data_IF_826339759689
#
_entry.id   IF_826339759689
#
_cell.length_a   1.000
_cell.length_b   1.000
_cell.length_c   1.000
_cell.angle_alpha   90.00
_cell.angle_beta   90.00
_cell.angle_gamma   90.00
#
_symmetry.space_group_name_H-M   'P 1'
#
loop_
_entity.id
_entity.type
_entity.pdbx_description
1 polymer ?
#
# COMPACT_ATOMS: atom_id res chain seq x y z
N UNK A 1 -21.80 -0.72 -2.45
CA UNK A 1 -21.40 -0.46 -1.15
C UNK A 1 -20.79 -1.48 0.03
N UNK A 2 -19.83 -1.70 0.46
CA UNK A 2 -19.17 -2.98 1.45
C UNK A 2 -19.27 -2.25 2.92
N UNK A 3 -19.10 -2.89 3.65
CA UNK A 3 -18.23 -2.38 5.10
C UNK A 3 -17.83 -1.16 5.44
N UNK A 4 -17.99 -0.61 6.33
CA UNK A 4 -17.39 0.48 6.58
C UNK A 4 -17.32 1.84 5.52
N UNK A 5 -18.43 1.57 4.85
CA UNK A 5 -18.80 2.47 3.47
C UNK A 5 -17.96 2.75 2.25
N UNK A 6 -17.04 1.35 2.38
CA UNK A 6 -16.17 1.57 1.20
C UNK A 6 -17.08 1.08 -0.25
N UNK A 7 -16.42 1.84 -1.16
CA UNK A 7 -17.10 2.11 -2.77
C UNK A 7 -16.11 1.01 -3.56
N UNK A 8 -16.92 0.69 -4.77
CA UNK A 8 -16.37 -0.37 -5.75
C UNK A 8 -17.26 0.23 -6.59
N UNK A 9 -16.44 -0.30 -7.74
CA UNK A 9 -17.03 -0.17 -9.40
C UNK A 9 -18.14 -1.17 -9.30
N UNK A 10 -18.99 -1.31 -10.18
CA UNK A 10 -20.24 -1.88 -10.28
C UNK A 10 -19.88 -2.59 -11.21
N UNK A 11 -19.06 -2.73 -12.22
CA UNK A 11 -18.30 -3.42 -13.32
C UNK A 11 -17.07 -4.01 -13.08
N UNK A 12 -16.46 -2.91 -13.30
CA UNK A 12 -14.82 -3.04 -13.36
C UNK A 12 -13.95 -1.94 -13.09
N UNK A 13 -12.65 -2.22 -12.46
CA UNK A 13 -11.54 -1.07 -11.98
C UNK A 13 -11.12 -0.24 -12.98
N UNK A 14 -11.51 -0.57 -14.30
CA UNK A 14 -11.22 0.23 -15.91
C UNK A 14 -11.83 1.23 -15.84
N UNK A 15 -13.16 1.15 -15.19
CA UNK A 15 -14.38 2.43 -15.39
C UNK A 15 -13.78 3.05 -14.56
N UNK A 16 -13.03 3.28 -13.73
CA UNK A 16 -12.22 4.16 -13.14
C UNK A 16 -11.54 5.12 -14.18
N UNK A 17 -10.16 4.04 -14.51
CA UNK A 17 -8.99 4.30 -15.47
C UNK A 17 -9.65 5.23 -16.73
N UNK A 18 -11.05 4.74 -17.36
CA UNK A 18 -11.81 5.69 -18.17
C UNK A 18 -12.22 7.06 -18.04
N UNK A 19 -12.87 7.08 -16.59
CA UNK A 19 -13.20 8.10 -16.23
C UNK A 19 -12.56 9.10 -16.11
N UNK A 20 -11.28 8.69 -15.69
CA UNK A 20 -10.01 9.56 -15.32
C UNK A 20 -9.37 10.57 -16.64
N UNK A 21 -9.17 9.28 -18.10
CA UNK A 21 -8.49 9.54 -18.76
C UNK A 21 -9.84 10.68 -19.95
N UNK A 22 -11.24 10.35 -19.75
CA UNK A 22 -11.86 11.27 -19.89
C UNK A 22 -11.95 12.55 -19.53
N UNK A 23 -11.97 12.77 -18.36
CA UNK A 23 -11.54 14.15 -17.19
C UNK A 23 -10.60 14.93 -17.74
N UNK A 24 -9.38 13.97 -18.45
CA UNK A 24 -8.31 14.56 -18.34
C UNK A 24 -8.25 14.87 -20.26
N UNK A 25 -9.29 14.05 -20.65
CA UNK A 25 -9.32 15.02 -22.29
C UNK A 25 -10.03 16.14 -22.01
N UNK A 26 -11.08 15.89 -21.62
CA UNK A 26 -12.12 17.51 -21.57
C UNK A 26 -11.28 18.76 -20.90
N UNK A 27 -10.10 18.52 -19.72
CA UNK A 27 -9.53 19.85 -19.48
C UNK A 27 -7.99 19.73 -20.08
N UNK A 28 -8.00 19.17 -21.48
CA UNK A 28 -6.69 19.49 -22.49
C UNK A 28 -5.84 18.87 -21.51
N UNK A 29 -5.51 17.41 -20.93
CA UNK A 29 -4.30 17.11 -20.24
C UNK A 29 -3.91 16.14 -21.76
N UNK A 30 -2.77 16.45 -21.41
CA UNK A 30 -1.86 15.52 -22.68
C UNK A 30 -1.37 14.06 -21.51
N UNK A 31 -1.43 13.48 -22.31
CA UNK A 31 -0.68 12.15 -21.58
C UNK A 31 -0.21 11.84 -22.47
N UNK A 32 1.45 11.22 -22.46
CA UNK A 32 2.32 11.03 -23.10
C UNK A 32 2.51 9.50 -22.58
N UNK A 33 2.19 8.26 -23.16
CA UNK A 33 2.79 7.16 -23.17
C UNK A 33 3.81 6.86 -23.59
N UNK A 34 4.77 5.84 -23.53
CA UNK A 34 6.00 4.78 -23.59
C UNK A 34 7.10 6.14 -23.72
N UNK A 35 6.81 6.85 -22.86
CA UNK A 35 8.16 8.16 -22.62
C UNK A 35 8.68 7.92 -21.35
N UNK A 36 9.66 7.62 -21.13
CA UNK A 36 11.54 7.39 -20.35
C UNK A 36 11.63 8.81 -20.24
N UNK A 37 11.63 9.54 -18.74
CA UNK A 37 12.41 10.51 -18.19
C UNK A 37 13.69 9.79 -17.84
N UNK A 38 14.95 10.55 -18.44
CA UNK A 38 16.27 10.48 -18.23
C UNK A 38 17.14 11.45 -17.44
N UNK A 39 16.82 12.34 -17.33
CA UNK A 39 16.92 13.62 -16.77
C UNK A 39 16.26 14.75 -16.07
N UNK A 40 16.60 15.10 -14.95
CA UNK A 40 15.73 16.65 -14.91
C UNK A 40 16.57 17.32 -13.87
N UNK A 41 16.54 18.58 -15.03
CA UNK A 41 17.81 19.82 -14.58
C UNK A 41 16.48 20.92 -13.85
N UNK A 42 16.80 21.43 -13.29
CA UNK A 42 16.78 23.02 -12.38
C UNK A 42 16.88 23.91 -13.87
N UNK A 43 16.36 25.14 -13.91
CA UNK A 43 16.69 26.40 -14.53
C UNK A 43 16.14 27.44 -14.04
N UNK A 44 16.44 28.49 -14.37
CA UNK A 44 16.22 29.87 -13.59
C UNK A 44 14.64 30.08 -14.01
N UNK A 45 13.66 29.27 -15.31
CA UNK A 45 12.68 29.32 -15.24
C UNK A 45 11.68 28.00 -15.07
N UNK A 46 12.34 27.07 -14.48
CA UNK A 46 11.47 25.62 -13.81
C UNK A 46 12.46 25.21 -13.90
N UNK A 47 12.13 23.74 -14.83
CA UNK A 47 12.98 22.89 -15.06
C UNK A 47 12.72 22.19 -16.54
N UNK A 48 13.81 21.57 -16.65
CA UNK A 48 14.35 20.48 -18.19
C UNK A 48 14.17 19.71 -17.92
N UNK A 49 13.41 18.44 -18.62
CA UNK A 49 13.30 17.21 -18.94
C UNK A 49 13.43 16.75 -19.58
N UNK A 50 14.97 15.66 -20.24
CA UNK A 50 15.09 14.74 -20.72
C UNK A 50 13.99 13.93 -21.09
N UNK A 51 13.85 13.49 -22.31
CA UNK A 51 12.84 12.17 -22.33
C UNK A 51 13.75 11.51 -23.63
N UNK A 52 12.97 10.44 -23.74
CA UNK A 52 13.01 9.15 -24.96
C UNK A 52 11.99 9.84 -26.01
N UNK A 53 11.62 10.54 -25.87
CA UNK A 53 10.64 11.61 -26.82
C UNK A 53 11.36 13.00 -27.00
N UNK A 54 12.26 13.21 -26.52
CA UNK A 54 12.53 14.52 -26.75
C UNK A 54 12.66 15.38 -25.14
N UNK A 55 13.15 16.78 -25.23
CA UNK A 55 12.78 17.73 -24.53
C UNK A 55 11.64 18.35 -23.61
N UNK A 56 11.54 18.41 -22.97
CA UNK A 56 10.23 19.35 -22.41
C UNK A 56 10.56 20.17 -21.23
N UNK A 57 10.27 21.02 -21.37
CA UNK A 57 10.30 22.51 -20.22
C UNK A 57 9.08 22.88 -19.44
N UNK A 58 9.16 22.98 -18.05
CA UNK A 58 7.70 23.06 -17.93
C UNK A 58 8.47 24.11 -16.15
N UNK A 59 7.66 25.23 -16.21
CA UNK A 59 7.72 25.97 -15.10
C UNK A 59 7.66 25.37 -13.47
N UNK A 60 6.78 24.50 -13.53
CA UNK A 60 6.27 23.41 -12.31
C UNK A 60 6.18 21.84 -12.47
N UNK A 61 6.90 21.32 -11.96
CA UNK A 61 6.89 19.38 -11.85
C UNK A 61 6.36 19.01 -10.41
N UNK A 62 5.67 18.34 -10.74
CA UNK A 62 4.99 16.91 -10.12
C UNK A 62 5.30 16.10 -10.22
N UNK A 63 6.13 15.10 -9.58
CA UNK A 63 6.59 13.87 -9.35
C UNK A 63 5.74 12.93 -8.53
N UNK A 64 4.74 12.27 -9.24
CA UNK A 64 4.01 11.39 -8.83
C UNK A 64 3.72 10.09 -9.00
N UNK A 65 5.60 9.76 -9.17
CA UNK A 65 5.42 8.24 -9.88
C UNK A 65 5.24 6.90 -8.72
N UNK A 66 4.69 6.97 -7.95
CA UNK A 66 4.28 6.48 -6.66
C UNK A 66 5.24 5.42 -6.31
N UNK A 67 5.20 4.91 -5.30
CA UNK A 67 6.52 4.14 -4.32
C UNK A 67 6.80 2.83 -4.89
N UNK A 68 7.50 2.13 -3.65
CA UNK A 68 7.62 0.63 -4.39
C UNK A 68 7.36 -0.37 -4.64
N UNK A 69 5.95 -0.20 -4.47
CA UNK A 69 4.77 -1.32 -3.56
C UNK A 69 4.14 -2.16 -4.66
N UNK A 70 4.76 -2.37 -5.91
CA UNK A 70 3.96 -3.18 -7.24
C UNK A 70 5.32 -2.48 -8.23
N UNK A 71 6.20 -3.73 -7.90
CA UNK A 71 7.32 -3.49 -9.50
C UNK A 71 6.98 -3.47 -10.86
N UNK A 72 6.17 -4.89 -10.77
CA UNK A 72 5.48 -5.51 -12.02
C UNK A 72 4.31 -5.01 -12.78
N UNK A 73 3.97 -3.33 -12.00
CA UNK A 73 3.30 -2.23 -12.49
C UNK A 73 3.86 -1.25 -12.91
N UNK A 74 5.61 -1.10 -12.36
CA UNK A 74 6.21 0.35 -12.78
C UNK A 74 6.75 0.93 -12.02
N UNK A 75 6.64 0.56 -10.67
CA UNK A 75 6.97 0.88 -9.68
C UNK A 75 8.65 0.93 -9.67
N UNK A 76 8.72 2.31 -9.18
CA UNK A 76 10.46 2.22 -8.83
C UNK A 76 11.15 3.19 -8.13
N UNK A 77 12.09 3.42 -7.80
CA UNK A 77 12.84 4.21 -7.13
C UNK A 77 12.91 5.47 -7.69
N UNK A 78 12.68 5.96 -8.92
CA UNK A 78 12.69 7.15 -9.15
C UNK A 78 12.42 7.98 -8.96
N UNK A 79 11.73 8.46 -7.82
CA UNK A 79 10.54 9.95 -7.03
C UNK A 79 11.83 9.74 -6.15
N UNK A 80 12.61 8.84 -5.33
CA UNK A 80 13.10 8.82 -4.60
C UNK A 80 14.77 9.53 -4.88
N UNK A 81 15.48 8.93 -5.94
CA UNK A 81 16.58 9.57 -7.02
C UNK A 81 16.06 11.04 -6.88
N UNK A 82 14.65 11.59 -7.86
CA UNK A 82 14.91 12.81 -7.81
C UNK A 82 14.62 13.53 -6.93
N UNK A 83 13.96 13.10 -5.52
CA UNK A 83 14.11 13.71 -4.16
C UNK A 83 15.71 13.95 -3.70
N UNK A 84 16.16 13.10 -4.12
CA UNK A 84 17.46 13.19 -3.63
C UNK A 84 18.45 14.18 -4.31
N UNK A 85 18.35 13.98 -5.46
CA UNK A 85 18.87 15.32 -6.70
C UNK A 85 18.20 16.57 -6.07
N UNK A 86 17.48 16.93 -5.66
CA UNK A 86 16.97 18.23 -5.16
C UNK A 86 17.43 18.37 -3.59
N UNK A 87 18.04 17.49 -2.77
CA UNK A 87 18.70 17.72 -1.87
C UNK A 87 17.74 17.22 -0.56
N UNK A 88 16.45 16.55 -0.67
CA UNK A 88 15.55 16.03 0.15
C UNK A 88 15.97 14.83 0.79
N UNK A 89 16.28 15.02 2.47
CA UNK A 89 16.62 13.94 2.95
C UNK A 89 15.54 12.90 2.59
N UNK A 90 15.59 11.64 2.59
CA UNK A 90 14.94 10.44 2.73
C UNK A 90 15.10 9.51 3.93
N UNK A 91 14.14 9.45 4.52
CA UNK A 91 13.75 8.61 5.44
C UNK A 91 13.96 7.09 5.19
N UNK A 92 14.26 6.45 5.54
CA UNK A 92 14.45 4.66 5.40
C UNK A 92 12.87 4.02 5.01
N UNK A 93 13.03 4.02 4.06
CA UNK A 93 11.63 3.32 3.16
C UNK A 93 11.59 1.66 3.83
N UNK A 94 10.04 1.45 4.43
CA UNK A 94 9.96 0.13 4.48
C UNK A 94 8.72 -0.30 4.45
N UNK A 95 8.37 -1.60 4.47
CA UNK A 95 6.88 -2.08 3.89
C UNK A 95 6.12 -2.06 5.03
N UNK A 96 4.76 -1.30 4.47
CA UNK A 96 3.45 -1.14 4.80
C UNK A 96 2.58 -1.54 4.91
N UNK A 97 1.43 -1.69 5.45
CA UNK A 97 0.12 -2.86 4.68
C UNK A 97 0.35 -3.68 4.11
N UNK A 98 1.16 -4.57 4.91
CA UNK A 98 1.26 -5.99 4.27
C UNK A 98 1.33 -7.31 5.26
N UNK A 99 0.98 -8.32 5.10
CA UNK A 99 0.74 -9.44 6.02
C UNK A 99 1.82 -9.88 6.61
N UNK A 100 1.66 -10.85 7.58
CA UNK A 100 2.46 -11.33 8.17
C UNK A 100 3.47 -12.83 7.58
N UNK A 101 4.13 -13.12 7.63
CA UNK A 101 4.88 -14.45 7.36
C UNK A 101 5.36 -14.96 8.55
N UNK A 102 4.81 -16.45 8.98
CA UNK A 102 4.98 -16.99 9.74
C UNK A 102 5.83 -17.86 9.56
N UNK A 103 7.38 -18.60 10.09
CA UNK A 103 7.86 -19.36 9.61
C UNK A 103 8.23 -20.55 11.35
N UNK A 104 7.44 -20.05 11.99
CA UNK A 104 7.50 -21.28 13.37
C UNK A 104 6.28 -22.18 12.33
N UNK A 105 7.02 -23.60 12.63
CA UNK A 105 6.56 -24.76 11.89
C UNK A 105 5.06 -25.08 12.38
N UNK A 106 4.53 -24.96 13.66
CA UNK A 106 3.06 -25.55 14.12
C UNK A 106 2.20 -24.41 13.93
N UNK A 107 2.69 -22.93 13.83
CA UNK A 107 1.60 -21.97 13.80
C UNK A 107 2.05 -21.60 12.21
N UNK A 108 2.96 -22.06 11.93
CA UNK A 108 2.34 -22.03 9.85
C UNK A 108 1.44 -23.54 9.54
N UNK A 109 1.46 -24.41 10.30
CA UNK A 109 0.33 -25.49 9.89
C UNK A 109 -0.60 -25.48 9.99
N UNK A 110 -0.94 -24.47 11.51
CA UNK A 110 -2.51 -24.22 11.59
C UNK A 110 -2.85 -22.69 10.82
N UNK A 111 -1.76 -22.04 10.09
CA UNK A 111 -2.01 -21.24 9.12
C UNK A 111 -2.71 -21.67 7.94
N UNK A 112 -1.91 -22.65 7.56
CA UNK A 112 -2.35 -23.59 6.31
C UNK A 112 -3.73 -24.21 6.48
N UNK A 113 -4.10 -25.11 7.84
CA UNK A 113 -5.25 -25.34 7.95
C UNK A 113 -6.20 -24.95 7.75
N UNK A 114 -6.20 -23.30 8.40
CA UNK A 114 -7.32 -22.19 8.66
C UNK A 114 -7.44 -21.40 7.38
N UNK A 115 -6.62 -21.66 6.35
CA UNK A 115 -6.34 -21.08 5.15
C UNK A 115 -7.53 -20.34 4.15
N UNK A 116 -8.19 -19.52 3.86
CA UNK A 116 -8.98 -19.09 3.59
C UNK A 116 -10.22 -18.43 4.63
N UNK A 117 -9.73 -18.71 5.95
CA UNK A 117 -10.44 -18.50 7.25
C UNK A 117 -10.22 -16.96 7.53
N UNK A 118 -11.39 -16.33 7.63
CA UNK A 118 -11.88 -14.32 7.87
C UNK A 118 -12.48 -14.59 9.06
N UNK A 119 -12.49 -13.69 10.23
CA UNK A 119 -12.97 -13.39 11.44
C UNK A 119 -12.82 -12.15 11.97
N UNK A 120 -14.03 -11.53 12.99
CA UNK A 120 -13.20 -10.24 13.29
C UNK A 120 -12.44 -10.46 14.20
N UNK A 121 -11.48 -9.59 14.60
CA UNK A 121 -10.09 -9.64 15.38
C UNK A 121 -10.01 -7.83 16.26
N UNK A 122 -9.18 -8.13 17.39
CA UNK A 122 -8.61 -6.67 17.25
C UNK A 122 -7.04 -7.28 17.33
N UNK A 123 -6.12 -6.47 16.90
CA UNK A 123 -4.71 -6.95 16.32
C UNK A 123 -4.52 -5.73 16.51
N UNK A 124 -3.36 -5.73 17.67
CA UNK A 124 -2.62 -4.72 18.70
C UNK A 124 -0.87 -4.73 18.61
N UNK A 125 -0.40 -3.85 18.53
CA UNK A 125 1.24 -3.17 18.17
C UNK A 125 1.58 -1.91 18.72
N UNK A 126 2.68 -2.10 19.49
CA UNK A 126 3.00 -0.68 20.22
C UNK A 126 2.35 0.58 20.37
N UNK A 127 0.85 -0.33 21.05
CA UNK A 127 0.36 1.21 22.00
C UNK A 127 -0.73 1.27 21.01
N UNK A 128 -0.79 0.47 19.60
CA UNK A 128 -2.05 0.82 18.62
C UNK A 128 -2.50 -0.21 18.27
N UNK A 129 -4.10 -0.20 18.49
CA UNK A 129 -4.85 -1.42 17.47
C UNK A 129 -5.98 -0.69 16.17
N UNK A 130 -6.37 -1.70 15.74
CA UNK A 130 -6.90 -2.06 14.69
C UNK A 130 -8.17 -3.26 15.01
N UNK A 131 -9.31 -2.87 15.11
CA UNK A 131 -10.43 -3.81 15.10
C UNK A 131 -11.23 -3.96 13.36
N UNK A 132 -10.94 -4.85 12.68
CA UNK A 132 -10.80 -5.67 11.34
C UNK A 132 -11.09 -7.13 11.56
N UNK A 133 -11.51 -7.86 10.21
CA UNK A 133 -11.33 -8.87 10.04
C UNK A 133 -9.90 -9.16 9.97
N UNK A 134 -9.38 -10.19 9.98
CA UNK A 134 -8.06 -11.27 10.22
C UNK A 134 -8.66 -12.40 9.27
N UNK A 135 -7.58 -12.37 8.77
CA UNK A 135 -7.35 -13.61 7.57
C UNK A 135 -5.76 -14.88 7.44
N UNK A 136 -6.55 -15.96 7.55
CA UNK A 136 -5.53 -16.78 7.88
C UNK A 136 -5.19 -16.91 6.35
N UNK A 137 -3.87 -17.29 5.87
CA UNK A 137 -3.22 -17.73 4.71
C UNK A 137 -2.59 -18.74 4.92
N UNK A 138 -2.32 -19.86 3.64
CA UNK A 138 -0.84 -20.54 3.74
C UNK A 138 0.49 -20.38 4.25
N UNK A 139 0.47 -19.07 4.33
CA UNK A 139 2.22 -18.44 4.77
C UNK A 139 2.14 -17.58 5.76
N UNK A 140 0.69 -17.27 6.77
CA UNK A 140 0.47 -16.95 7.72
C UNK A 140 -0.87 -15.31 7.73
N UNK A 141 -0.56 -14.87 8.26
CA UNK A 141 -1.88 -14.02 8.38
C UNK A 141 -1.44 -12.27 7.57
N UNK A 142 -2.97 -12.40 7.49
CA UNK A 142 -3.65 -11.28 6.33
C UNK A 142 -4.88 -10.49 6.71
N UNK A 143 -5.77 -9.97 6.16
CA UNK A 143 -6.46 -9.29 6.79
C UNK A 143 -6.66 -7.86 7.25
N UNK A 144 -7.38 -7.30 7.02
CA UNK A 144 -7.51 -5.36 7.13
C UNK A 144 -7.19 -5.06 8.33
N UNK A 145 -7.05 -6.04 9.82
CA UNK A 145 -6.69 -5.46 10.54
C UNK A 145 -5.01 -6.08 10.97
N UNK A 146 -4.58 -7.19 10.12
CA UNK A 146 -3.05 -7.43 10.04
C UNK A 146 -2.27 -6.24 9.46
N UNK A 147 -3.06 -6.07 8.01
CA UNK A 147 -2.18 -4.98 7.27
C UNK A 147 -2.24 -3.70 7.63
N UNK A 148 -2.77 -3.23 8.67
CA UNK A 148 -2.89 -1.86 9.28
C UNK A 148 -2.06 -1.97 9.96
N UNK A 149 -1.95 -2.89 11.34
CA UNK A 149 -1.06 -3.04 12.38
C UNK A 149 0.09 -3.88 12.13
N UNK A 150 0.65 -3.87 10.50
CA UNK A 150 1.78 -4.11 10.23
C UNK A 150 2.72 -2.62 10.04
N UNK A 151 2.29 -1.75 9.79
CA UNK A 151 2.75 -0.11 9.91
C UNK A 151 3.16 0.17 10.62
N UNK A 152 2.71 0.04 11.95
CA UNK A 152 3.37 -0.04 13.16
C UNK A 152 3.97 -1.28 14.20
N UNK A 153 4.42 -2.45 13.64
CA UNK A 153 5.73 -3.57 13.98
C UNK A 153 6.68 -3.30 13.22
N UNK A 154 7.84 -3.47 14.05
CA UNK A 154 9.45 -3.82 13.82
C UNK A 154 10.00 -5.29 14.01
N UNK A 155 10.71 -5.65 13.84
CA UNK A 155 11.38 -6.75 13.92
C UNK A 155 11.44 -7.10 15.04
N UNK A 156 10.95 -7.90 16.13
CA UNK A 156 10.79 -8.08 17.21
C UNK A 156 10.10 -7.48 18.19
N UNK A 157 9.19 -6.95 17.70
CA UNK A 157 8.25 -6.80 18.56
C UNK A 157 7.04 -7.37 18.48
N UNK A 158 5.98 -7.56 20.27
CA UNK A 158 5.08 -8.47 19.78
C UNK A 158 3.66 -8.23 19.11
N UNK A 159 3.37 -9.04 18.23
CA UNK A 159 1.74 -8.90 17.76
C UNK A 159 0.83 -9.53 18.57
N UNK A 160 -0.08 -8.75 19.47
CA UNK A 160 -1.12 -9.72 19.99
C UNK A 160 -2.49 -9.50 19.19
N UNK A 161 -3.00 -10.54 18.99
CA UNK A 161 -4.55 -10.72 18.35
C UNK A 161 -5.50 -11.46 19.48
N UNK A 162 -6.70 -10.38 19.92
CA UNK A 162 -8.00 -10.94 20.43
C UNK A 162 -8.71 -11.38 19.66
N UNK A 163 -8.67 -12.90 19.57
CA UNK A 163 -9.68 -13.02 18.38
C UNK A 163 -11.27 -13.15 19.35
N UNK A 164 -11.53 -12.81 20.42
CA UNK A 164 -12.70 -12.65 21.04
C UNK A 164 -13.24 -10.95 21.53
N UNK A 165 -12.81 -10.15 20.67
CA UNK A 165 -13.03 -8.37 21.28
C UNK A 165 -14.69 -8.16 21.93
N UNK A 166 -15.74 -8.65 21.77
CA UNK A 166 -16.42 -8.86 22.33
C UNK A 166 -16.87 -9.20 23.41
N UNK A 167 -16.21 -10.39 23.83
CA UNK A 167 -16.34 -11.37 24.99
C UNK A 167 -15.64 -11.41 25.83
N UNK A 168 -15.16 -11.35 27.05
CA UNK A 168 -14.33 -12.27 28.01
C UNK A 168 -13.75 -13.76 27.88
N UNK A 169 -12.72 -14.14 27.64
CA UNK A 169 -12.71 -15.54 27.11
C UNK A 169 -13.04 -16.51 28.46
N UNK A 170 -13.14 -15.98 29.61
CA UNK A 170 -13.38 -16.72 31.02
C UNK A 170 -14.51 -17.21 31.08
N UNK A 171 -15.50 -16.13 30.96
CA UNK A 171 -16.84 -16.40 30.92
C UNK A 171 -17.85 -17.14 29.68
N UNK A 172 -16.89 -17.09 28.27
CA UNK A 172 -16.82 -17.67 27.34
C UNK A 172 -16.90 -19.65 27.61
N UNK A 173 -15.84 -19.54 28.45
CA UNK A 173 -15.40 -20.86 28.47
C UNK A 173 -16.21 -21.64 29.87
N UNK A 174 -16.98 -20.54 30.89
CA UNK A 174 -18.08 -21.13 32.11
C UNK A 174 -19.23 -21.55 31.39
N UNK A 175 -19.88 -20.67 30.08
CA UNK A 175 -20.86 -21.18 30.13
C UNK A 175 -20.70 -22.36 28.60
#
# INVERSE_FOLDING_TARGET
EKKLGQLFCDNKASDILDMLLAECDEAGAEIRMHTSIEQIDKTDSGYLLRTSAGPFACQSLVIATGGLSIPTLGATGFGYQVARQFGHTLLPTRAGLVPFTITEPQLKAMCTELSGTSLDCTASCNGTSFRENLLFTHRGLSGPAILQVSSFWEAGDTLEINLLPDRDALDWLHT
#
